data_IF_097510768968
#
_entry.id   IF_097510768968
#
_cell.length_a   1.000
_cell.length_b   1.000
_cell.length_c   1.000
_cell.angle_alpha   90.00
_cell.angle_beta   90.00
_cell.angle_gamma   90.00
#
_symmetry.space_group_name_H-M   'P 1'
#
loop_
_entity.id
_entity.type
_entity.pdbx_description
1 polymer ?
#
# COMPACT_ATOMS: atom_id res chain seq x y z
N UNK A 1 4.88 21.63 17.68
CA UNK A 1 3.29 22.39 16.90
C UNK A 1 2.63 22.82 18.30
N UNK A 2 1.94 24.04 17.98
CA UNK A 2 1.93 25.36 19.12
C UNK A 2 0.06 24.63 19.27
N UNK A 3 0.23 23.70 21.09
CA UNK A 3 -1.01 23.52 20.95
C UNK A 3 -1.74 24.02 22.05
N UNK A 4 -3.35 24.73 21.88
CA UNK A 4 -3.97 25.54 23.19
C UNK A 4 -3.75 24.44 24.25
N UNK A 5 -3.25 24.83 25.53
CA UNK A 5 -3.23 24.27 26.64
C UNK A 5 -4.27 25.11 27.60
N UNK A 6 -4.72 24.32 28.62
CA UNK A 6 -5.55 24.85 29.69
C UNK A 6 -4.94 24.31 31.01
N UNK A 7 -3.76 24.75 31.74
CA UNK A 7 -2.79 24.28 32.97
C UNK A 7 -3.81 25.27 33.67
N UNK A 8 -3.56 24.33 34.93
CA UNK A 8 -3.60 25.21 36.16
C UNK A 8 -3.32 26.60 36.09
N UNK A 9 -4.01 27.85 36.37
CA UNK A 9 -3.23 29.80 36.39
C UNK A 9 -4.29 30.07 37.86
N UNK A 10 -3.43 30.84 37.80
CA UNK A 10 -3.87 31.93 39.03
C UNK A 10 -3.70 33.17 38.20
N UNK A 11 -4.75 34.01 38.05
CA UNK A 11 -4.93 35.25 37.48
C UNK A 11 -5.42 36.16 38.51
N UNK A 12 -4.49 37.32 38.76
CA UNK A 12 -5.10 38.63 39.78
C UNK A 12 -5.16 39.78 38.98
N UNK A 13 -6.05 40.45 38.39
CA UNK A 13 -5.80 41.46 37.45
C UNK A 13 -5.99 42.44 38.58
N UNK A 14 -5.93 42.37 40.38
CA UNK A 14 -5.99 43.81 40.91
C UNK A 14 -4.60 44.17 40.91
N UNK A 15 -3.20 42.71 41.49
CA UNK A 15 -1.63 42.64 41.18
C UNK A 15 -1.23 43.12 39.83
N UNK A 16 -2.41 42.83 39.07
CA UNK A 16 -1.72 42.20 37.34
C UNK A 16 -0.57 41.24 36.93
N UNK A 17 -1.36 40.23 37.83
CA UNK A 17 -0.17 39.38 38.05
C UNK A 17 -0.49 37.94 37.63
N UNK A 18 -0.25 37.33 36.79
CA UNK A 18 -0.47 35.74 36.29
C UNK A 18 0.47 34.62 36.46
N UNK A 19 -0.09 33.85 37.28
CA UNK A 19 0.90 32.74 37.75
C UNK A 19 0.81 31.38 36.80
N UNK A 20 1.68 30.74 36.22
CA UNK A 20 1.47 29.70 35.32
C UNK A 20 2.62 28.36 35.87
N UNK A 21 2.29 28.58 37.07
CA UNK A 21 2.78 27.28 38.25
C UNK A 21 2.25 25.38 37.51
N UNK A 22 1.03 25.82 37.22
CA UNK A 22 0.55 24.46 36.38
C UNK A 22 1.07 24.38 35.12
N UNK A 23 2.04 25.16 34.67
CA UNK A 23 3.19 24.27 33.26
C UNK A 23 4.52 23.68 33.56
N UNK A 24 4.63 22.68 34.09
CA UNK A 24 5.70 22.01 34.39
C UNK A 24 6.94 21.89 33.33
N UNK A 25 7.75 22.97 34.12
CA UNK A 25 8.69 23.12 33.35
C UNK A 25 8.72 24.44 32.81
N UNK A 26 7.71 25.66 33.27
CA UNK A 26 7.41 26.99 32.42
C UNK A 26 8.68 27.92 31.71
N UNK A 27 8.60 27.80 30.67
CA UNK A 27 9.65 29.21 30.13
C UNK A 27 9.04 30.04 29.47
N UNK A 28 8.65 31.75 29.67
CA UNK A 28 8.28 32.68 29.25
C UNK A 28 8.75 32.45 28.01
N UNK A 29 9.94 32.26 27.19
CA UNK A 29 10.33 31.94 26.09
C UNK A 29 9.07 31.37 25.14
N UNK A 30 8.55 30.50 25.78
CA UNK A 30 7.73 29.43 25.14
C UNK A 30 6.39 29.84 25.28
N UNK A 31 5.95 31.13 25.84
CA UNK A 31 4.31 31.40 25.83
C UNK A 31 3.88 32.92 25.01
N UNK A 32 3.32 32.13 24.17
CA UNK A 32 2.98 33.21 22.47
C UNK A 32 2.12 34.24 23.03
N UNK A 33 0.97 33.93 23.57
CA UNK A 33 -0.01 34.42 24.05
C UNK A 33 -0.83 34.14 25.38
N UNK A 34 -1.45 35.32 26.01
CA UNK A 34 -2.76 35.00 27.05
C UNK A 34 -4.31 35.84 26.31
N UNK A 35 -5.42 35.26 26.31
CA UNK A 35 -6.40 36.02 25.90
C UNK A 35 -7.47 35.57 26.89
N UNK A 36 -8.23 36.73 27.67
CA UNK A 36 -9.45 36.57 28.22
C UNK A 36 -10.18 35.81 27.36
N UNK A 37 -11.05 35.36 27.27
CA UNK A 37 -12.38 34.44 26.26
C UNK A 37 -13.54 35.23 26.71
N UNK A 38 -13.69 36.23 27.79
CA UNK A 38 -15.17 36.67 27.90
C UNK A 38 -14.81 37.82 27.26
N UNK A 39 -13.92 38.74 27.10
CA UNK A 39 -14.25 39.96 26.56
C UNK A 39 -13.42 39.82 25.47
N UNK A 40 -12.34 38.65 25.23
CA UNK A 40 -11.33 38.54 23.74
C UNK A 40 -10.09 39.57 23.58
N UNK A 41 -10.27 40.14 25.33
CA UNK A 41 -8.83 41.10 25.49
C UNK A 41 -7.33 40.21 25.42
N UNK A 42 -6.46 40.79 24.67
CA UNK A 42 -4.98 40.61 24.41
C UNK A 42 -4.40 40.60 26.08
N UNK A 43 -4.48 39.66 26.63
CA UNK A 43 -3.48 39.83 28.04
C UNK A 43 -2.36 39.95 28.55
N UNK A 44 -1.77 38.93 27.52
CA UNK A 44 0.10 38.69 27.02
C UNK A 44 0.22 38.66 25.42
N UNK A 45 1.14 39.20 24.67
CA UNK A 45 1.70 39.13 23.96
C UNK A 45 3.23 39.69 23.85
N UNK A 46 4.34 38.74 23.63
CA UNK A 46 6.00 39.35 23.33
C UNK A 46 6.03 40.42 22.14
N UNK A 47 5.26 41.55 22.64
CA UNK A 47 4.86 42.62 21.76
C UNK A 47 4.87 44.00 22.60
N UNK A 48 5.08 44.88 22.08
CA UNK A 48 5.11 46.42 23.11
C UNK A 48 3.75 47.05 23.62
N UNK A 49 3.23 47.01 24.99
CA UNK A 49 2.11 46.88 25.78
C UNK A 49 1.40 45.69 26.62
N UNK A 50 1.76 45.01 25.53
CA UNK A 50 1.23 43.68 26.01
C UNK A 50 2.02 42.55 26.55
N UNK A 51 3.22 42.84 26.63
CA UNK A 51 4.37 41.76 27.85
C UNK A 51 4.29 41.80 29.39
N UNK A 52 5.36 41.24 29.51
CA UNK A 52 5.35 41.97 31.17
C UNK A 52 6.31 42.25 31.53
N UNK A 53 5.91 43.16 32.71
CA UNK A 53 7.51 44.11 33.21
C UNK A 53 8.28 43.42 34.36
N UNK A 54 8.06 42.19 35.12
CA UNK A 54 8.51 41.59 35.55
C UNK A 54 8.34 40.18 35.70
N UNK A 55 9.10 39.21 36.24
CA UNK A 55 9.35 37.48 36.03
C UNK A 55 9.71 37.18 37.22
N UNK A 56 8.99 36.32 37.89
CA UNK A 56 9.27 35.68 39.63
C UNK A 56 8.75 34.09 39.91
N UNK A 57 9.96 33.72 38.85
CA UNK A 57 9.84 32.04 38.76
C UNK A 57 8.55 31.91 37.97
N UNK A 58 7.44 31.46 38.09
CA UNK A 58 6.58 31.58 36.93
C UNK A 58 5.17 32.57 37.04
N UNK A 59 5.46 33.51 37.76
CA UNK A 59 4.51 34.65 38.12
C UNK A 59 5.23 36.00 36.89
N UNK A 60 4.05 36.11 36.03
CA UNK A 60 4.31 37.24 35.75
C UNK A 60 3.26 38.56 36.03
N UNK A 61 4.40 39.52 36.23
CA UNK A 61 3.83 40.78 36.06
C UNK A 61 3.26 41.95 34.78
N UNK A 62 2.35 41.33 34.64
CA UNK A 62 1.87 42.00 33.73
C UNK A 62 1.73 43.35 32.65
N UNK A 63 1.94 43.65 31.46
CA UNK A 63 2.24 45.01 31.02
C UNK A 63 0.67 45.83 30.59
N UNK A 64 -0.37 45.33 30.41
CA UNK A 64 -1.59 45.20 29.61
C UNK A 64 -2.55 45.91 30.95
N UNK A 65 -3.17 46.77 30.53
CA UNK A 65 -4.55 47.64 31.37
C UNK A 65 -5.62 45.93 31.86
N UNK A 66 -5.38 45.60 33.15
CA UNK A 66 -6.43 44.66 33.60
C UNK A 66 -7.88 45.29 34.23
N UNK A 67 -8.01 46.37 33.69
CA UNK A 67 -8.78 47.42 34.09
C UNK A 67 -10.53 46.32 32.90
N UNK A 68 -11.36 45.85 34.01
CA UNK A 68 -12.80 45.24 33.65
C UNK A 68 -12.34 44.02 33.62
N UNK A 69 -11.40 43.45 34.19
CA UNK A 69 -11.06 41.94 34.19
C UNK A 69 -11.42 40.94 35.31
N UNK A 70 -12.09 40.02 35.95
CA UNK A 70 -11.67 39.24 36.58
C UNK A 70 -11.01 38.20 36.99
N UNK A 71 -10.44 37.71 38.30
CA UNK A 71 -9.90 37.11 38.34
C UNK A 71 -10.47 35.33 37.91
N UNK A 72 -11.82 35.38 37.91
CA UNK A 72 -12.85 34.07 37.34
C UNK A 72 -12.61 34.05 35.81
N UNK A 73 -12.19 35.06 35.17
CA UNK A 73 -12.57 35.26 33.92
C UNK A 73 -11.70 33.72 33.34
N UNK A 74 -11.93 32.99 31.84
CA UNK A 74 -11.72 31.80 31.24
C UNK A 74 -10.05 32.41 30.59
N UNK A 75 -9.24 31.98 30.87
CA UNK A 75 -7.69 32.50 30.20
C UNK A 75 -7.68 31.56 28.80
N UNK A 76 -7.64 31.72 27.84
CA UNK A 76 -7.09 30.77 26.76
C UNK A 76 -5.27 31.25 26.36
N UNK A 77 -4.41 29.97 26.99
CA UNK A 77 -2.90 30.31 26.83
C UNK A 77 -2.13 29.91 26.01
N UNK A 78 -1.66 30.46 25.00
CA UNK A 78 -1.04 29.82 23.51
C UNK A 78 0.36 29.43 24.30
N UNK A 79 0.94 27.99 24.34
CA UNK A 79 1.88 27.98 24.81
C UNK A 79 2.70 27.07 24.39
N UNK A 80 4.11 27.06 23.86
CA UNK A 80 5.10 26.05 23.52
C UNK A 80 5.32 24.88 24.49
N UNK A 81 4.95 23.74 24.45
CA UNK A 81 5.18 22.87 25.50
C UNK A 81 6.50 22.00 25.04
N UNK A 82 7.47 22.41 23.77
CA UNK A 82 8.30 21.64 23.44
C UNK A 82 8.04 20.41 23.21
N UNK A 83 6.88 20.04 22.84
CA UNK A 83 6.26 18.59 22.46
C UNK A 83 6.62 18.28 21.11
N UNK A 84 6.80 17.26 20.55
CA UNK A 84 6.77 16.90 19.41
C UNK A 84 5.71 17.02 18.20
N UNK A 85 5.81 17.16 17.20
CA UNK A 85 4.78 17.82 16.11
C UNK A 85 3.70 16.63 16.93
N UNK A 86 2.14 17.56 16.28
CA UNK A 86 1.07 16.34 16.64
C UNK A 86 1.11 15.65 15.56
N UNK A 87 1.20 14.34 16.48
CA UNK A 87 1.22 13.07 15.91
C UNK A 87 -0.59 12.65 15.22
N UNK A 88 -0.67 13.58 14.42
CA UNK A 88 -2.21 13.63 14.12
C UNK A 88 -2.36 12.24 12.83
N UNK A 89 -2.88 11.38 13.55
CA UNK A 89 -2.61 10.31 12.67
C UNK A 89 -2.28 9.11 13.39
N UNK A 90 -3.00 8.32 14.60
CA UNK A 90 -2.51 7.21 15.32
C UNK A 90 -1.83 6.36 14.38
N UNK A 91 -0.67 6.03 14.94
CA UNK A 91 -0.07 4.93 13.99
C UNK A 91 -0.94 3.93 14.22
N UNK A 92 -0.42 2.90 13.16
CA UNK A 92 -0.88 1.78 12.40
C UNK A 92 -1.35 0.45 13.31
N UNK A 93 -2.09 0.42 14.21
CA UNK A 93 -2.22 -0.69 15.04
C UNK A 93 -2.31 -1.88 13.73
N UNK A 94 -1.18 -3.39 13.61
CA UNK A 94 -1.11 -4.21 13.02
C UNK A 94 -0.40 -3.83 11.78
N UNK A 95 0.40 -2.65 11.60
CA UNK A 95 1.44 -2.95 10.27
C UNK A 95 2.71 -2.79 10.77
N UNK A 96 3.52 -3.65 10.66
CA UNK A 96 5.05 -3.32 10.76
C UNK A 96 5.55 -2.07 9.68
N UNK A 97 5.32 -0.95 10.83
CA UNK A 97 5.70 0.07 10.11
C UNK A 97 7.39 0.19 9.27
N UNK A 98 7.68 0.84 7.93
CA UNK A 98 9.07 1.03 7.75
C UNK A 98 9.88 2.00 8.98
N UNK A 99 11.35 1.76 9.02
CA UNK A 99 11.84 2.43 9.89
C UNK A 99 11.75 3.98 9.76
N UNK A 100 10.99 4.93 10.45
CA UNK A 100 10.89 5.91 9.76
C UNK A 100 9.67 6.94 9.84
N UNK A 101 8.60 6.05 9.99
CA UNK A 101 7.53 6.70 9.29
C UNK A 101 6.32 6.80 10.44
N UNK A 102 6.64 7.72 11.08
CA UNK A 102 5.70 8.41 11.68
C UNK A 102 4.24 9.12 10.96
N UNK A 103 2.96 9.17 11.04
CA UNK A 103 1.93 9.61 10.62
C UNK A 103 1.56 9.66 9.14
N UNK A 104 1.07 10.41 8.84
CA UNK A 104 0.57 10.10 7.15
C UNK A 104 1.58 9.77 6.31
N UNK A 105 3.22 10.07 6.11
CA UNK A 105 4.07 10.09 5.55
C UNK A 105 4.58 8.29 5.31
N UNK A 106 4.54 8.13 6.67
CA UNK A 106 4.66 6.48 6.97
C UNK A 106 3.83 5.59 6.53
N UNK A 107 2.37 6.06 6.17
CA UNK A 107 1.32 5.13 5.86
C UNK A 107 1.53 4.97 4.04
N UNK A 108 1.64 6.11 3.65
CA UNK A 108 1.56 6.21 2.11
C UNK A 108 2.89 5.58 1.64
N UNK A 109 4.40 5.46 2.73
CA UNK A 109 5.50 4.71 2.10
C UNK A 109 5.03 3.03 2.48
N UNK A 110 4.59 2.79 3.26
CA UNK A 110 3.81 1.31 3.76
C UNK A 110 2.99 0.89 2.38
N UNK A 111 1.89 1.96 1.85
CA UNK A 111 1.06 1.45 0.87
C UNK A 111 1.98 1.51 -0.58
N UNK A 112 3.03 2.41 -0.70
CA UNK A 112 3.81 2.34 -2.31
C UNK A 112 4.72 0.84 -2.14
N UNK A 113 5.24 0.69 -0.84
CA UNK A 113 6.24 -0.77 -0.70
C UNK A 113 5.18 -1.94 -0.74
N UNK A 114 4.15 -1.88 -0.50
CA UNK A 114 2.95 -3.65 -0.60
C UNK A 114 2.92 -2.71 -2.76
N UNK A 115 2.20 -1.99 -3.05
CA UNK A 115 1.86 -1.88 -4.25
C UNK A 115 3.28 -2.22 -5.16
N UNK A 116 4.56 -1.55 -4.67
CA UNK A 116 5.89 -1.87 -5.09
C UNK A 116 6.37 -3.47 -5.20
N UNK A 117 5.77 -3.86 -4.74
CA UNK A 117 6.09 -5.81 -4.25
C UNK A 117 5.44 -6.93 -4.78
N UNK A 118 3.81 -6.06 -4.68
CA UNK A 118 2.71 -7.41 -4.76
C UNK A 118 2.14 -7.11 -6.53
N UNK A 119 2.29 -5.89 -7.10
CA UNK A 119 1.92 -6.28 -8.61
C UNK A 119 2.94 -6.69 -9.49
N UNK A 120 3.15 -7.96 -9.24
CA UNK A 120 4.16 -8.98 -10.40
C UNK A 120 3.50 -8.87 -11.80
N UNK A 121 3.79 -7.85 -12.64
CA UNK A 121 2.96 -8.25 -14.05
C UNK A 121 4.01 -9.12 -14.86
N UNK A 122 3.38 -10.28 -14.91
CA UNK A 122 4.08 -11.50 -15.55
C UNK A 122 3.91 -11.02 -16.87
N UNK A 123 4.66 -10.37 -17.53
CA UNK A 123 4.68 -10.47 -19.01
C UNK A 123 4.69 -11.54 -19.82
N UNK A 124 4.09 -11.98 -20.91
CA UNK A 124 3.85 -13.15 -21.57
C UNK A 124 5.27 -13.93 -21.95
N UNK A 125 4.91 -14.93 -21.85
CA UNK A 125 6.29 -16.03 -21.98
C UNK A 125 6.67 -16.23 -22.99
N UNK A 126 7.56 -16.12 -23.71
CA UNK A 126 7.63 -16.75 -25.13
C UNK A 126 7.34 -18.17 -25.35
N UNK A 127 7.06 -18.68 -26.49
CA UNK A 127 6.44 -20.33 -26.38
C UNK A 127 7.83 -20.68 -26.95
N UNK A 128 7.94 -22.23 -26.66
CA UNK A 128 8.67 -23.26 -26.62
C UNK A 128 7.99 -23.67 -28.00
N UNK A 129 8.94 -24.34 -28.84
CA UNK A 129 8.65 -24.69 -29.81
C UNK A 129 8.36 -26.38 -29.52
N UNK A 130 7.07 -27.38 -30.22
CA UNK A 130 7.20 -28.64 -30.22
C UNK A 130 6.95 -29.26 -31.50
N UNK A 131 7.15 -28.59 -32.76
CA UNK A 131 7.00 -29.21 -33.62
C UNK A 131 7.86 -29.76 -34.25
N UNK A 132 6.98 -31.38 -34.88
CA UNK A 132 7.27 -32.62 -35.28
C UNK A 132 6.35 -33.38 -36.26
N UNK A 133 7.41 -34.22 -37.26
CA UNK A 133 6.73 -35.05 -37.64
C UNK A 133 5.99 -36.30 -37.01
N UNK A 134 4.75 -36.98 -37.36
CA UNK A 134 4.34 -38.21 -36.20
C UNK A 134 5.68 -38.91 -37.12
N UNK A 135 6.42 -39.75 -35.89
CA UNK A 135 7.13 -40.69 -36.28
C UNK A 135 6.52 -42.32 -36.96
N UNK A 136 5.26 -42.42 -36.41
CA UNK A 136 5.05 -43.65 -36.87
C UNK A 136 3.70 -43.62 -36.31
N UNK A 137 2.85 -43.73 -37.45
CA UNK A 137 1.55 -43.65 -37.91
C UNK A 137 0.24 -44.91 -36.91
N UNK A 138 -0.27 -44.46 -36.53
CA UNK A 138 -1.12 -45.31 -35.31
C UNK A 138 -0.53 -45.57 -34.10
N UNK A 139 0.72 -44.60 -34.07
CA UNK A 139 1.52 -44.70 -32.53
C UNK A 139 0.79 -42.99 -31.36
N UNK A 140 0.94 -43.10 -30.71
CA UNK A 140 0.87 -41.80 -30.08
C UNK A 140 2.63 -41.59 -29.44
N UNK A 141 3.06 -40.07 -29.97
CA UNK A 141 4.16 -39.17 -29.45
C UNK A 141 4.21 -38.54 -27.94
N UNK A 142 4.82 -38.14 -27.45
CA UNK A 142 5.11 -37.13 -26.82
C UNK A 142 5.31 -35.79 -27.41
N UNK A 143 4.70 -34.30 -27.28
CA UNK A 143 5.64 -33.38 -27.76
C UNK A 143 6.58 -32.79 -26.26
N UNK A 144 6.72 -31.68 -26.84
CA UNK A 144 7.62 -30.50 -25.55
C UNK A 144 8.59 -31.57 -25.24
N UNK A 145 9.28 -32.42 -25.62
CA UNK A 145 10.56 -33.37 -25.32
C UNK A 145 9.57 -34.04 -24.00
N UNK A 146 8.52 -34.80 -23.80
CA UNK A 146 7.86 -35.20 -22.89
C UNK A 146 7.88 -34.09 -21.58
N UNK A 147 8.25 -32.97 -21.32
CA UNK A 147 7.97 -31.80 -20.28
C UNK A 147 6.62 -31.30 -20.66
N UNK A 148 5.70 -31.14 -19.18
CA UNK A 148 4.28 -30.98 -18.95
C UNK A 148 4.60 -28.86 -19.05
N UNK A 149 4.13 -28.52 -20.18
CA UNK A 149 3.94 -26.97 -20.00
C UNK A 149 3.02 -26.75 -18.89
N UNK A 150 3.81 -25.17 -18.56
CA UNK A 150 3.79 -24.72 -17.44
C UNK A 150 2.16 -23.81 -16.87
N UNK A 151 1.82 -23.38 -18.31
CA UNK A 151 0.66 -22.96 -18.42
C UNK A 151 -0.34 -22.73 -19.55
N UNK A 152 0.21 -23.31 -20.63
CA UNK A 152 -0.61 -23.71 -21.62
C UNK A 152 0.36 -24.45 -22.44
N UNK A 153 -0.73 -24.74 -23.43
CA UNK A 153 -0.37 -25.15 -25.04
C UNK A 153 -1.07 -25.28 -25.84
N UNK A 154 -0.48 -25.55 -27.37
CA UNK A 154 -1.66 -24.96 -28.39
C UNK A 154 -1.15 -26.29 -29.51
N UNK A 155 -2.09 -27.19 -30.15
CA UNK A 155 -1.30 -27.73 -31.39
C UNK A 155 -2.23 -27.39 -32.68
N UNK A 156 -1.89 -27.19 -33.75
CA UNK A 156 -2.47 -26.91 -34.65
C UNK A 156 -2.00 -28.15 -35.75
N UNK A 157 -3.03 -28.49 -36.99
CA UNK A 157 -3.33 -29.49 -37.70
C UNK A 157 -3.05 -29.09 -38.68
N UNK A 158 -2.13 -28.72 -39.87
CA UNK A 158 -1.63 -28.09 -40.93
C UNK A 158 -2.00 -29.00 -41.85
N UNK A 159 -2.05 -30.31 -42.17
CA UNK A 159 -2.64 -31.13 -43.10
C UNK A 159 -4.61 -30.97 -43.03
N UNK A 160 -4.96 -31.07 -44.76
CA UNK A 160 -6.37 -30.77 -44.86
C UNK A 160 -6.91 -32.04 -45.03
N UNK A 161 -6.20 -33.39 -44.77
CA UNK A 161 -6.81 -34.16 -45.18
C UNK A 161 -7.32 -35.59 -44.04
N UNK A 162 -6.60 -35.43 -43.26
CA UNK A 162 -6.76 -36.07 -41.80
C UNK A 162 -7.02 -35.37 -40.02
N UNK A 163 -7.35 -36.26 -39.51
CA UNK A 163 -7.12 -35.74 -38.39
C UNK A 163 -6.44 -36.07 -36.94
N UNK A 164 -6.12 -35.49 -36.49
CA UNK A 164 -5.19 -35.18 -35.29
C UNK A 164 -5.72 -35.62 -33.95
N UNK A 165 -5.48 -36.30 -33.29
CA UNK A 165 -5.95 -36.61 -31.60
C UNK A 165 -4.53 -36.11 -30.53
N UNK A 166 -4.95 -34.94 -29.77
CA UNK A 166 -3.73 -34.58 -28.42
C UNK A 166 -4.56 -35.01 -26.94
N UNK A 167 -3.79 -35.36 -26.42
CA UNK A 167 -3.93 -35.23 -24.46
C UNK A 167 -3.21 -34.79 -24.06
N UNK A 168 -3.27 -34.11 -23.20
CA UNK A 168 -2.41 -33.65 -21.50
C UNK A 168 -2.78 -34.11 -20.48
N UNK A 169 -3.32 -35.19 -20.43
CA UNK A 169 -3.93 -35.90 -19.16
C UNK A 169 -3.70 -37.42 -19.13
N UNK A 170 -3.88 -38.13 -20.62
CA UNK A 170 -3.45 -39.89 -21.03
C UNK A 170 -2.64 -40.06 -22.25
N UNK A 171 -2.53 -40.67 -23.15
CA UNK A 171 -1.74 -41.32 -23.85
C UNK A 171 -2.59 -40.71 -24.83
N UNK A 172 -2.38 -40.03 -26.04
CA UNK A 172 -3.10 -39.45 -27.28
C UNK A 172 -4.01 -40.75 -27.70
N UNK A 173 -5.03 -40.79 -28.21
CA UNK A 173 -5.81 -41.92 -29.01
C UNK A 173 -7.21 -41.51 -30.04
N UNK A 174 -7.25 -42.13 -30.84
CA UNK A 174 -8.56 -41.70 -31.57
C UNK A 174 -9.73 -41.73 -30.96
N UNK A 175 -10.92 -40.89 -30.42
CA UNK A 175 -11.98 -41.13 -28.99
C UNK A 175 -11.28 -41.78 -28.19
N UNK A 176 -9.72 -41.91 -27.77
CA UNK A 176 -9.89 -41.86 -26.27
C UNK A 176 -10.42 -41.04 -25.47
N UNK A 177 -10.33 -41.87 -24.38
CA UNK A 177 -10.56 -40.56 -23.06
C UNK A 177 -9.67 -39.97 -22.64
N UNK A 178 -10.01 -38.50 -22.63
CA UNK A 178 -8.87 -37.46 -22.29
C UNK A 178 -8.07 -37.30 -23.59
N UNK A 179 -8.59 -37.40 -24.94
CA UNK A 179 -7.98 -36.98 -26.49
C UNK A 179 -9.20 -36.03 -26.55
N UNK A 180 -8.58 -35.27 -27.42
CA UNK A 180 -9.14 -34.33 -28.16
C UNK A 180 -8.70 -34.31 -29.69
N UNK A 181 -9.98 -33.70 -30.28
CA UNK A 181 -9.38 -34.17 -31.65
C UNK A 181 -9.44 -32.78 -32.24
N UNK A 182 -8.36 -32.36 -32.70
CA UNK A 182 -8.01 -31.80 -33.49
C UNK A 182 -8.15 -31.83 -35.27
N UNK A 183 -9.09 -31.11 -35.87
CA UNK A 183 -9.58 -31.62 -36.98
C UNK A 183 -8.67 -31.08 -38.39
N UNK A 184 -8.78 -31.76 -39.55
CA UNK A 184 -8.14 -31.71 -40.61
C UNK A 184 -7.91 -29.92 -41.19
N UNK A 185 -6.75 -29.13 -41.06
CA UNK A 185 -6.81 -28.04 -41.04
C UNK A 185 -6.75 -27.12 -39.53
N UNK A 186 -7.64 -27.89 -38.56
CA UNK A 186 -7.97 -27.25 -36.97
C UNK A 186 -6.70 -26.76 -36.08
N UNK A 187 -6.78 -26.35 -35.34
CA UNK A 187 -6.43 -26.09 -33.89
C UNK A 187 -7.04 -26.16 -32.81
N UNK A 188 -6.38 -26.93 -32.12
CA UNK A 188 -6.37 -26.58 -30.27
C UNK A 188 -5.33 -26.05 -29.72
N UNK A 189 -6.44 -25.02 -28.59
CA UNK A 189 -5.67 -24.13 -27.37
C UNK A 189 -5.97 -24.81 -26.16
N UNK A 190 -5.20 -24.65 -24.74
CA UNK A 190 -5.88 -24.81 -23.71
C UNK A 190 -6.28 -23.52 -22.92
N UNK A 191 -7.37 -23.57 -22.60
CA UNK A 191 -8.45 -21.93 -22.34
C UNK A 191 -7.49 -21.58 -21.11
N UNK A 192 -7.78 -20.11 -20.75
CA UNK A 192 -6.90 -18.92 -20.28
C UNK A 192 -7.20 -19.48 -18.96
N UNK A 193 -5.69 -19.60 -18.42
CA UNK A 193 -5.61 -20.57 -16.84
C UNK A 193 -5.67 -22.15 -16.52
N UNK A 194 -5.59 -22.47 -17.75
CA UNK A 194 -5.64 -24.07 -17.85
C UNK A 194 -4.80 -24.59 -17.90
N UNK A 195 -4.04 -25.65 -17.54
CA UNK A 195 -2.78 -26.19 -17.08
C UNK A 195 -2.49 -27.92 -18.01
N UNK A 196 -1.98 -28.08 -18.44
CA UNK A 196 -1.82 -29.74 -18.48
C UNK A 196 -1.88 -30.46 -17.09
N UNK A 197 -2.68 -31.69 -16.99
CA UNK A 197 -2.68 -32.34 -15.68
C UNK A 197 -1.04 -33.27 -16.05
N UNK A 198 -0.50 -33.47 -17.18
CA UNK A 198 0.86 -34.27 -17.53
C UNK A 198 1.57 -33.61 -19.01
N UNK A 199 2.25 -34.61 -19.34
CA UNK A 199 2.76 -34.44 -20.94
C UNK A 199 2.00 -34.63 -21.98
N UNK A 200 1.98 -33.28 -22.74
CA UNK A 200 0.91 -33.44 -24.05
C UNK A 200 1.79 -34.39 -25.20
N UNK A 201 0.84 -35.61 -25.86
CA UNK A 201 1.16 -36.25 -26.62
C UNK A 201 0.32 -36.01 -28.07
N UNK A 202 0.70 -36.33 -28.92
CA UNK A 202 -0.24 -36.21 -30.05
C UNK A 202 -0.15 -37.63 -31.01
N UNK A 203 -1.42 -38.21 -31.71
CA UNK A 203 -1.60 -39.32 -32.38
C UNK A 203 -2.23 -38.79 -33.84
N UNK A 204 -1.27 -39.18 -35.13
CA UNK A 204 -1.60 -39.69 -35.94
C UNK A 204 -2.02 -40.78 -36.61
N UNK A 205 -2.82 -40.73 -37.36
CA UNK A 205 -2.87 -42.30 -38.22
C UNK A 205 -1.38 -42.50 -39.36
N UNK A 206 -1.49 -41.64 -39.98
CA UNK A 206 -0.07 -41.51 -41.17
C UNK A 206 1.66 -41.25 -40.35
N UNK A 207 2.37 -41.79 -40.93
CA UNK A 207 4.18 -41.64 -40.60
C UNK A 207 4.02 -40.46 -41.68
N UNK A 208 4.87 -39.36 -40.94
CA UNK A 208 5.33 -38.23 -41.45
C UNK A 208 4.28 -36.92 -41.28
N UNK A 209 3.13 -37.09 -40.80
CA UNK A 209 1.85 -36.19 -40.74
C UNK A 209 2.64 -35.04 -39.72
N UNK A 210 2.60 -33.65 -40.42
CA UNK A 210 2.87 -32.86 -39.49
C UNK A 210 2.27 -31.68 -38.33
N UNK A 211 2.77 -31.60 -37.25
CA UNK A 211 2.26 -30.91 -36.31
C UNK A 211 3.31 -29.71 -35.89
N UNK A 212 2.25 -28.65 -35.90
CA UNK A 212 2.85 -27.62 -35.60
C UNK A 212 2.29 -26.82 -33.87
N UNK A 213 3.12 -27.07 -32.79
CA UNK A 213 2.92 -27.36 -31.63
C UNK A 213 3.63 -26.15 -30.90
N UNK A 214 2.96 -25.61 -29.86
CA UNK A 214 3.67 -24.20 -29.11
C UNK A 214 3.15 -24.57 -27.46
N UNK A 215 4.56 -24.47 -26.60
CA UNK A 215 3.80 -24.71 -24.47
C UNK A 215 4.19 -23.30 -24.46
N UNK A 216 3.37 -22.76 -23.25
CA UNK A 216 4.02 -21.17 -22.26
C UNK A 216 3.49 -21.75 -21.26
#
# INVERSE_FOLDING_TARGET
MKRPITPAYTFTPASSTLNLSGIAGFDVRNLFAVIDLKTGALIYAPLAGTGYSALSGTTLTLAASMSGLSASDPLLILYDDGGKPAEDGTDATGVTIPSGGVGIRGWLSGIYKVLSGTLTVTMGKTASAGDVAVTAGGTAQTLFSGATPANGWKVANPDPAEDLWVSDSTTAAPNGLGSYRVPAGGIITTEPGERPVGPVSVYGATTGHVVTARSW
#
